data_IF_100102580381
#
_entry.id   IF_100102580381
#
_cell.length_a   1.000
_cell.length_b   1.000
_cell.length_c   1.000
_cell.angle_alpha   90.00
_cell.angle_beta   90.00
_cell.angle_gamma   90.00
#
_symmetry.space_group_name_H-M   'P 1'
#
loop_
_entity.id
_entity.type
_entity.pdbx_description
1 polymer ?
#
# COMPACT_ATOMS: atom_id res chain seq x y z
N UNK A 1 21.00 -4.25 4.35
CA UNK A 1 19.04 -3.27 3.87
C UNK A 1 18.29 -3.95 3.12
N UNK A 2 18.03 -4.76 2.40
CA UNK A 2 16.68 -5.24 1.84
C UNK A 2 16.15 -6.42 2.66
N UNK A 3 16.36 -6.43 3.96
CA UNK A 3 15.52 -7.50 4.43
C UNK A 3 13.97 -7.08 5.03
N UNK A 4 13.68 -5.85 4.80
CA UNK A 4 12.30 -5.25 5.50
C UNK A 4 11.51 -5.22 4.30
N UNK A 5 11.74 -5.72 2.88
CA UNK A 5 10.58 -5.87 1.57
C UNK A 5 10.86 -7.16 1.39
N UNK A 6 9.94 -7.92 1.33
CA UNK A 6 10.07 -9.37 1.03
C UNK A 6 9.08 -8.68 -0.49
N UNK A 7 9.80 -9.54 -1.43
CA UNK A 7 9.04 -9.87 -2.71
C UNK A 7 8.58 -10.77 -3.16
N UNK A 8 8.47 -11.71 -2.20
CA UNK A 8 8.19 -13.12 -2.08
C UNK A 8 7.17 -13.20 -0.65
N UNK A 9 5.83 -13.99 -1.24
CA UNK A 9 4.81 -14.30 -0.23
C UNK A 9 3.68 -14.85 -0.55
N UNK A 10 2.74 -14.85 0.29
CA UNK A 10 1.42 -15.78 -0.20
C UNK A 10 0.31 -14.05 0.17
N UNK A 11 -0.24 -14.22 -1.32
CA UNK A 11 -2.01 -13.64 -1.11
C UNK A 11 -2.87 -14.28 -0.71
N UNK A 12 -3.04 -14.36 0.60
CA UNK A 12 -4.46 -14.79 0.50
C UNK A 12 -5.47 -14.55 0.67
N UNK A 13 -6.85 -15.18 -0.38
CA UNK A 13 -7.83 -14.27 -0.24
C UNK A 13 -8.82 -15.01 0.75
N UNK A 14 -9.80 -14.05 1.46
CA UNK A 14 -11.02 -15.02 1.99
C UNK A 14 -12.09 -14.15 2.02
N UNK A 15 -13.35 -14.93 0.96
CA UNK A 15 -14.39 -14.21 0.42
C UNK A 15 -15.21 -15.22 0.99
N UNK A 16 -17.14 -14.69 1.46
CA UNK A 16 -17.87 -15.24 1.54
C UNK A 16 -18.64 -15.29 -0.24
N UNK A 17 -19.30 -16.88 -0.83
CA UNK A 17 -19.89 -16.62 -1.61
C UNK A 17 -21.32 -15.68 -1.53
N UNK A 18 -21.53 -14.79 -3.11
CA UNK A 18 -22.84 -14.00 -2.92
C UNK A 18 -22.53 -12.82 -2.52
N UNK A 19 -21.58 -12.58 -1.80
CA UNK A 19 -21.60 -11.26 -1.41
C UNK A 19 -20.07 -10.47 -1.81
N UNK A 20 -19.87 -9.20 -1.52
CA UNK A 20 -18.94 -8.31 -2.72
C UNK A 20 -17.89 -8.11 -1.25
N UNK A 21 -17.78 -9.02 -0.05
CA UNK A 21 -17.35 -8.47 0.60
C UNK A 21 -15.79 -9.49 0.90
N UNK A 22 -14.62 -9.29 0.51
CA UNK A 22 -13.56 -10.19 0.69
C UNK A 22 -12.41 -9.40 1.45
N UNK A 23 -11.96 -10.17 2.10
CA UNK A 23 -10.05 -10.18 2.84
C UNK A 23 -9.25 -10.30 1.74
N UNK A 24 -8.38 -9.39 1.47
CA UNK A 24 -6.95 -10.20 1.17
C UNK A 24 -5.34 -9.67 1.90
N UNK A 25 -5.05 -10.35 2.44
CA UNK A 25 -3.78 -10.39 3.13
C UNK A 25 -2.72 -10.89 2.71
N UNK A 26 -1.21 -10.31 2.88
CA UNK A 26 -0.33 -10.64 2.21
C UNK A 26 0.81 -11.24 3.37
N UNK A 27 1.18 -12.40 3.02
CA UNK A 27 1.89 -13.16 4.13
C UNK A 27 3.62 -13.65 3.60
N UNK A 28 4.65 -12.94 4.32
CA UNK A 28 5.67 -12.72 3.38
C UNK A 28 6.47 -14.45 3.47
N UNK A 29 7.10 -14.93 2.41
CA UNK A 29 7.49 -16.53 2.80
C UNK A 29 8.65 -16.85 3.85
N UNK A 30 9.11 -15.60 4.58
CA UNK A 30 9.76 -15.53 5.73
C UNK A 30 9.00 -15.12 6.47
N UNK A 31 9.28 -16.00 7.91
CA UNK A 31 8.60 -15.37 9.09
C UNK A 31 9.09 -13.74 9.87
N UNK A 32 9.94 -13.15 8.89
CA UNK A 32 10.01 -12.00 9.71
C UNK A 32 9.10 -10.89 9.56
N UNK A 33 9.38 -10.45 11.57
CA UNK A 33 8.15 -9.78 11.94
C UNK A 33 8.67 -8.05 11.71
N UNK A 34 9.13 -8.16 10.68
CA UNK A 34 9.41 -6.77 10.56
C UNK A 34 8.88 -6.39 9.36
N UNK A 35 8.09 -7.25 8.32
CA UNK A 35 7.50 -6.68 7.46
C UNK A 35 6.25 -5.82 7.91
N UNK A 36 5.90 -4.85 7.28
CA UNK A 36 5.00 -3.66 7.77
C UNK A 36 3.53 -5.15 6.84
N UNK A 37 2.46 -4.96 7.66
CA UNK A 37 1.06 -5.75 7.26
C UNK A 37 0.65 -4.92 5.94
N UNK A 38 0.55 -5.71 4.78
CA UNK A 38 -0.77 -5.54 3.86
C UNK A 38 -2.00 -6.34 4.21
N UNK A 39 -3.02 -6.25 4.22
CA UNK A 39 -4.04 -6.25 4.26
C UNK A 39 -4.96 -5.45 3.72
N UNK A 40 -6.08 -6.05 3.23
CA UNK A 40 -7.54 -4.91 2.07
C UNK A 40 -8.86 -5.34 2.49
N UNK A 41 -9.77 -5.13 2.84
CA UNK A 41 -10.70 -5.42 2.84
C UNK A 41 -11.45 -4.89 1.66
N UNK A 42 -12.18 -5.39 0.96
CA UNK A 42 -13.04 -4.87 -0.56
C UNK A 42 -14.64 -5.07 -0.09
N UNK A 43 -15.32 -3.92 0.18
CA UNK A 43 -16.74 -3.93 0.58
C UNK A 43 -17.81 -3.13 -0.62
N UNK A 44 -19.07 -3.51 -0.94
CA UNK A 44 -19.81 -2.56 -1.71
C UNK A 44 -19.93 -1.60 -0.90
N UNK A 45 -20.10 -0.40 -1.89
CA UNK A 45 -20.60 1.07 -2.09
C UNK A 45 -21.40 1.06 -1.20
N UNK A 46 -22.50 0.06 -1.37
CA UNK A 46 -23.86 0.36 -1.12
C UNK A 46 -23.73 -0.19 0.54
N UNK A 47 -22.83 -0.78 1.42
CA UNK A 47 -22.89 -1.37 3.02
C UNK A 47 -22.53 0.01 3.65
N UNK A 48 -23.57 -0.56 4.53
CA UNK A 48 -23.77 0.89 6.08
C UNK A 48 -22.96 0.79 6.72
N UNK A 49 -22.19 2.03 7.63
CA UNK A 49 -20.96 1.79 8.23
C UNK A 49 -21.48 2.93 8.80
N UNK A 50 -21.00 3.11 10.36
CA UNK A 50 -21.17 4.72 11.01
C UNK A 50 -20.37 5.60 10.27
N UNK A 51 -21.02 6.77 10.41
CA UNK A 51 -20.32 8.01 10.17
C UNK A 51 -19.47 8.31 10.98
N UNK A 52 -18.26 8.66 11.03
CA UNK A 52 -17.47 9.16 11.71
C UNK A 52 -17.20 10.27 11.44
N UNK A 53 -16.24 11.62 12.21
CA UNK A 53 -15.49 12.53 11.47
C UNK A 53 -14.06 12.61 11.32
N UNK A 54 -13.30 12.80 10.44
CA UNK A 54 -12.06 13.07 10.33
C UNK A 54 -11.32 12.84 11.75
N UNK A 55 -11.58 13.53 12.61
CA UNK A 55 -10.76 13.05 13.69
C UNK A 55 -10.54 11.50 14.83
N UNK A 56 -12.25 11.42 14.49
CA UNK A 56 -12.24 9.47 15.03
C UNK A 56 -11.47 8.84 13.89
N UNK A 57 -11.63 8.57 12.63
CA UNK A 57 -10.80 8.20 12.08
C UNK A 57 -9.23 8.18 11.70
N UNK A 58 -8.95 9.40 12.11
CA UNK A 58 -7.52 9.42 12.71
C UNK A 58 -7.19 8.89 14.23
N UNK A 59 -7.63 9.02 14.70
CA UNK A 59 -7.81 8.10 16.21
C UNK A 59 -7.96 6.74 15.91
N UNK A 60 -8.58 6.26 15.00
CA UNK A 60 -8.75 4.92 14.75
C UNK A 60 -7.44 4.23 13.84
N UNK A 61 -6.57 4.64 13.49
CA UNK A 61 -5.31 4.79 12.84
C UNK A 61 -4.54 4.68 13.97
N UNK A 62 -4.83 5.90 14.78
CA UNK A 62 -3.52 5.48 15.80
C UNK A 62 -3.62 4.30 16.68
N UNK A 63 -5.16 4.00 17.09
CA UNK A 63 -5.24 2.73 17.70
C UNK A 63 -5.23 1.60 17.16
N UNK A 64 -5.22 1.40 15.88
CA UNK A 64 -4.91 0.38 15.16
C UNK A 64 -3.71 -0.11 15.18
N UNK A 65 -2.14 0.88 15.01
CA UNK A 65 -1.53 1.05 15.00
C UNK A 65 -0.54 1.13 16.26
N UNK A 66 -1.02 1.02 16.71
CA UNK A 66 -0.78 0.84 18.59
C UNK A 66 -1.20 -0.85 18.64
N UNK A 67 -2.04 -0.96 18.53
CA UNK A 67 -2.38 -2.41 18.55
C UNK A 67 -1.78 -3.54 17.53
N UNK A 68 -1.44 -3.36 16.79
CA UNK A 68 -0.66 -3.86 15.47
C UNK A 68 0.86 -3.57 15.74
N UNK A 69 1.51 -3.26 16.59
CA UNK A 69 2.94 -2.58 16.90
C UNK A 69 3.60 -2.30 15.27
N UNK A 70 2.54 -1.25 14.61
CA UNK A 70 3.01 -0.76 13.94
C UNK A 70 3.67 0.80 13.78
N UNK A 71 5.05 1.09 14.02
CA UNK A 71 5.84 2.03 14.20
C UNK A 71 5.47 3.43 13.57
N UNK A 72 4.25 4.48 13.68
CA UNK A 72 4.43 5.87 13.03
C UNK A 72 5.76 7.03 13.54
N UNK A 73 6.04 6.62 14.05
CA UNK A 73 7.82 6.81 15.17
C UNK A 73 8.28 7.39 13.82
N UNK A 74 9.00 8.90 13.73
CA UNK A 74 9.32 9.38 12.08
C UNK A 74 8.78 9.46 11.47
N UNK A 75 7.71 9.05 10.91
CA UNK A 75 6.46 9.42 9.77
C UNK A 75 5.88 10.22 9.83
N UNK A 76 5.65 11.17 9.21
CA UNK A 76 4.95 12.87 9.03
C UNK A 76 3.47 12.20 8.05
N UNK A 77 2.23 12.65 8.37
CA UNK A 77 1.20 12.38 7.84
C UNK A 77 1.29 13.34 6.85
N UNK A 78 1.13 12.68 5.70
CA UNK A 78 1.82 13.31 3.72
C UNK A 78 0.46 14.02 2.93
N UNK A 79 -0.43 13.14 2.89
CA UNK A 79 -1.97 13.10 2.60
C UNK A 79 -3.32 12.66 3.10
N UNK A 80 -4.27 13.17 2.87
CA UNK A 80 -5.30 12.59 3.78
C UNK A 80 -6.46 13.27 2.50
N UNK A 81 -7.87 12.11 2.83
CA UNK A 81 -8.50 11.80 1.69
C UNK A 81 -10.04 11.51 2.40
N UNK A 82 -10.96 12.41 1.71
CA UNK A 82 -12.23 11.62 2.73
C UNK A 82 -13.20 11.47 1.28
N UNK A 83 -13.53 10.50 1.38
CA UNK A 83 -14.32 9.24 0.38
C UNK A 83 -16.06 9.62 0.94
N UNK A 84 -16.76 10.35 0.45
CA UNK A 84 -18.04 10.55 0.34
C UNK A 84 -18.50 9.21 -0.14
N UNK A 85 -19.58 8.11 0.48
CA UNK A 85 -20.40 7.07 -0.08
C UNK A 85 -21.68 7.38 0.39
N UNK A 86 -22.88 6.78 -0.18
CA UNK A 86 -24.18 6.99 -0.04
C UNK A 86 -24.25 6.52 1.48
N UNK A 87 -23.47 5.48 2.02
CA UNK A 87 -24.49 4.80 3.50
C UNK A 87 -22.79 5.18 4.65
N UNK A 88 -21.83 5.72 4.11
CA UNK A 88 -20.57 5.86 4.80
C UNK A 88 -19.36 7.14 4.54
N UNK A 89 -19.07 7.13 5.01
CA UNK A 89 -17.59 8.13 4.86
C UNK A 89 -16.03 7.25 5.18
N UNK A 90 -15.76 7.04 3.97
CA UNK A 90 -14.16 6.74 4.03
C UNK A 90 -13.09 7.72 4.41
N UNK A 91 -11.94 6.99 4.85
CA UNK A 91 -10.67 8.38 4.54
C UNK A 91 -9.64 7.22 4.19
N UNK A 92 -8.56 7.64 3.36
CA UNK A 92 -7.44 7.60 3.02
C UNK A 92 -6.63 8.61 3.71
N UNK A 93 -5.49 8.31 4.68
CA UNK A 93 -4.50 8.10 5.19
C UNK A 93 -2.94 7.84 4.45
N UNK A 94 -2.47 8.61 4.19
CA UNK A 94 -1.00 8.32 3.91
C UNK A 94 0.52 8.89 4.61
N UNK A 95 1.23 8.40 5.33
CA UNK A 95 2.14 8.44 6.37
C UNK A 95 3.46 8.10 5.47
N UNK A 96 4.50 9.11 5.39
CA UNK A 96 5.83 9.64 4.93
C UNK A 96 6.83 9.16 5.55
N UNK A 97 7.56 8.73 5.41
CA UNK A 97 8.74 8.13 6.45
C UNK A 97 9.82 9.31 6.15
N UNK A 98 10.40 9.96 7.36
CA UNK A 98 11.47 11.16 7.20
C UNK A 98 12.83 10.07 6.52
N UNK A 99 14.20 11.01 6.81
CA UNK A 99 14.60 10.07 6.42
C UNK A 99 15.33 8.81 6.97
N UNK A 100 15.39 8.90 8.50
CA UNK A 100 16.18 8.36 9.62
C UNK A 100 15.32 6.66 9.46
N UNK A 101 14.16 6.88 9.22
CA UNK A 101 13.17 5.58 8.93
C UNK A 101 13.39 4.46 8.81
N UNK A 102 13.54 3.61 9.71
CA UNK A 102 14.48 1.92 9.33
C UNK A 102 13.65 0.97 8.09
N UNK A 103 12.80 1.73 7.36
CA UNK A 103 11.66 1.00 6.78
C UNK A 103 12.70 1.65 4.95
N UNK A 104 13.06 2.45 5.05
CA UNK A 104 14.12 3.01 3.84
C UNK A 104 14.70 2.42 3.43
N UNK A 105 15.03 2.22 2.22
CA UNK A 105 15.92 1.74 1.53
C UNK A 105 16.77 2.57 0.35
N UNK A 106 18.22 2.96 0.89
CA UNK A 106 18.93 3.75 0.51
C UNK A 106 18.38 5.22 0.01
N UNK A 107 18.27 5.62 -0.87
CA UNK A 107 17.26 6.56 -1.64
C UNK A 107 15.44 6.97 -1.45
N UNK A 108 15.19 5.19 -1.78
CA UNK A 108 13.62 5.22 -1.41
C UNK A 108 13.14 5.35 -0.07
N UNK A 109 12.13 6.07 -0.12
CA UNK A 109 11.48 6.00 1.03
C UNK A 109 9.91 5.64 1.32
N UNK A 110 9.97 5.09 2.44
CA UNK A 110 8.63 4.36 2.79
C UNK A 110 7.09 5.02 2.90
N UNK A 111 6.37 5.08 2.56
CA UNK A 111 4.77 4.97 2.92
C UNK A 111 4.48 4.31 3.48
N UNK A 112 3.12 4.65 4.42
CA UNK A 112 2.11 3.92 4.71
C UNK A 112 0.66 4.39 4.64
N UNK A 113 0.12 3.77 3.94
CA UNK A 113 -1.17 4.00 3.52
C UNK A 113 -2.51 2.96 4.52
N UNK A 114 -3.31 4.05 4.93
CA UNK A 114 -4.77 3.69 5.86
C UNK A 114 -5.53 3.83 5.44
N UNK A 115 -6.86 3.03 4.98
CA UNK A 115 -7.86 3.13 3.89
C UNK A 115 -9.06 2.83 5.46
N UNK A 116 -10.08 4.12 5.74
CA UNK A 116 -10.69 3.63 7.32
C UNK A 116 -12.16 3.47 6.26
N UNK A 117 -12.82 2.83 6.60
CA UNK A 117 -14.25 2.64 6.22
C UNK A 117 -15.07 2.55 7.37
N UNK A 118 -15.78 3.94 7.36
CA UNK A 118 -16.82 3.42 8.04
C UNK A 118 -16.04 3.79 9.61
N UNK A 119 -15.48 2.72 10.75
CA UNK A 119 -15.28 3.18 11.74
C UNK A 119 -14.24 2.29 12.10
N UNK A 120 -13.58 1.86 11.48
CA UNK A 120 -12.72 0.90 11.42
C UNK A 120 -11.84 0.87 9.66
N UNK A 121 -10.08 0.15 10.33
CA UNK A 121 -9.25 0.32 9.89
C UNK A 121 -9.52 -1.10 8.30
N UNK A 122 -9.87 -0.69 7.26
CA UNK A 122 -10.25 -1.29 6.13
C UNK A 122 -8.69 -1.76 4.78
N UNK A 123 -8.20 -1.08 5.44
CA UNK A 123 -6.87 -1.52 4.11
C UNK A 123 -5.50 -0.73 5.14
N UNK A 124 -4.16 -1.62 5.39
CA UNK A 124 -3.00 -1.21 5.14
C UNK A 124 -2.51 -1.53 4.51
N UNK A 125 -1.12 -0.74 4.15
CA UNK A 125 -0.68 -1.20 3.00
C UNK A 125 0.95 -0.26 3.26
N UNK A 126 1.51 -0.58 3.02
CA UNK A 126 3.50 0.04 3.22
C UNK A 126 3.88 0.03 1.40
N UNK A 127 4.03 0.92 0.71
CA UNK A 127 4.75 1.01 -0.12
C UNK A 127 5.90 1.81 -0.46
N UNK A 128 6.78 1.21 -1.02
CA UNK A 128 8.48 2.30 -1.30
C UNK A 128 8.25 2.92 -2.37
N UNK A 129 8.54 4.56 -2.60
CA UNK A 129 8.43 5.03 -2.83
C UNK A 129 10.05 5.50 -3.41
N UNK A 130 9.82 5.05 -5.22
CA UNK A 130 11.53 5.30 -5.40
C UNK A 130 11.98 6.93 -6.13
N UNK A 131 12.76 7.56 -5.81
CA UNK A 131 13.66 8.85 -6.20
C UNK A 131 13.05 8.85 -8.03
N UNK A 132 13.21 10.21 -8.18
CA UNK A 132 12.60 10.18 -9.59
C UNK A 132 13.26 10.01 -10.30
N UNK A 133 14.57 10.08 -10.22
CA UNK A 133 16.14 10.19 -10.65
C UNK A 133 15.80 8.40 -11.33
N UNK A 134 15.60 7.63 -10.37
CA UNK A 134 15.65 6.12 -11.04
C UNK A 134 14.53 6.12 -11.72
N UNK A 135 13.27 6.22 -11.41
CA UNK A 135 12.12 6.16 -12.58
C UNK A 135 12.80 6.77 -14.01
N UNK A 136 12.95 8.06 -14.01
CA UNK A 136 13.52 8.43 -15.04
C UNK A 136 14.56 7.53 -15.70
N UNK A 137 16.01 7.16 -15.15
CA UNK A 137 16.65 6.02 -15.65
C UNK A 137 16.24 4.89 -16.20
N UNK A 138 15.47 4.71 -15.28
CA UNK A 138 14.64 3.25 -16.45
C UNK A 138 13.75 3.51 -16.96
N UNK A 139 12.87 4.36 -17.26
CA UNK A 139 11.84 4.91 -18.53
C UNK A 139 12.81 5.26 -19.21
N UNK A 140 13.70 5.82 -19.94
CA UNK A 140 14.57 5.94 -20.67
C UNK A 140 15.46 5.28 -21.76
N UNK A 141 15.54 3.95 -20.93
CA UNK A 141 15.85 2.36 -21.60
C UNK A 141 14.94 1.79 -21.95
N UNK A 142 13.43 2.48 -22.27
CA UNK A 142 12.71 1.79 -23.04
C UNK A 142 12.49 1.93 -24.27
N UNK A 143 12.62 3.23 -24.79
CA UNK A 143 12.85 3.41 -26.43
C UNK A 143 14.05 2.25 -26.68
N UNK A 144 15.04 2.19 -25.94
CA UNK A 144 16.31 1.39 -26.50
C UNK A 144 15.88 -0.13 -26.38
N UNK A 145 14.64 -0.59 -24.94
CA UNK A 145 14.17 -1.95 -25.78
C UNK A 145 13.51 -2.05 -26.52
N UNK A 146 12.72 -1.19 -26.74
CA UNK A 146 11.80 -1.57 -28.10
C UNK A 146 12.72 -1.81 -29.40
N UNK A 147 13.20 -1.00 -29.42
CA UNK A 147 13.99 -1.14 -31.05
C UNK A 147 14.74 -2.39 -30.80
N UNK A 148 15.28 -2.76 -29.85
CA UNK A 148 16.04 -4.00 -29.67
C UNK A 148 14.88 -5.06 -30.18
N UNK A 149 13.72 -5.08 -29.32
CA UNK A 149 12.53 -6.16 -29.77
C UNK A 149 12.46 -6.14 -31.10
N UNK A 150 12.22 -4.87 -32.14
CA UNK A 150 12.00 -4.89 -33.37
C UNK A 150 13.14 -5.55 -34.17
N UNK A 151 14.47 -5.59 -34.06
CA UNK A 151 15.35 -5.48 -34.56
C UNK A 151 15.23 -7.32 -34.33
N UNK A 152 15.69 -7.45 -33.39
CA UNK A 152 15.28 -8.93 -33.07
C UNK A 152 14.44 -9.76 -33.80
N UNK A 153 13.08 -9.52 -33.99
CA UNK A 153 11.93 -9.63 -35.04
C UNK A 153 11.88 -9.12 -36.14
N UNK A 154 12.93 -8.50 -36.52
CA UNK A 154 13.63 -8.16 -38.18
C UNK A 154 14.43 -9.25 -38.56
N UNK A 155 15.41 -9.75 -37.43
CA UNK A 155 15.98 -11.21 -37.64
C UNK A 155 15.25 -12.12 -37.94
N UNK A 156 14.07 -12.57 -36.86
CA UNK A 156 13.38 -13.81 -37.49
C UNK A 156 12.50 -13.82 -38.72
N UNK A 157 12.16 -12.44 -38.91
CA UNK A 157 11.56 -12.64 -40.19
C UNK A 157 12.20 -12.76 -41.87
N UNK A 158 13.06 -12.63 -41.68
CA UNK A 158 13.94 -12.52 -42.97
C UNK A 158 14.87 -13.56 -43.08
#
# INVERSE_FOLDING_TARGET
AAKNYQTMGWSVRFYRPETKREYRVWVPSEGDQTSYPYFKETLSDTTYLPFISKEEALNTVLKFADSTNIELINMELSEEETIEKENRTDYLFKYKADENHKGNIAEARMNLNFEIHGNYVGMVRSELKLPESWTREYTEWTPYTIIRMFFVLGILFA
#
